data_IF_102182147346
#
_entry.id   IF_102182147346
#
_cell.length_a   1.000
_cell.length_b   1.000
_cell.length_c   1.000
_cell.angle_alpha   90.00
_cell.angle_beta   90.00
_cell.angle_gamma   90.00
#
_symmetry.space_group_name_H-M   'P 1'
#
loop_
_entity.id
_entity.type
_entity.pdbx_description
1 polymer ?
#
# COMPACT_ATOMS: atom_id res chain seq x y z
N UNK A 1 -8.38 -8.02 6.14
CA UNK A 1 -8.72 -6.97 6.32
C UNK A 1 -10.19 -7.00 7.02
N UNK A 2 -11.00 -8.22 6.53
CA UNK A 2 -12.54 -8.29 7.79
C UNK A 2 -12.45 -8.68 8.83
N UNK A 3 -11.42 -9.07 9.66
CA UNK A 3 -11.77 -9.44 11.42
C UNK A 3 -11.97 -8.08 12.13
N UNK A 4 -12.13 -7.49 11.94
CA UNK A 4 -12.26 -6.07 12.25
C UNK A 4 -13.10 -6.10 13.36
N UNK A 5 -14.00 -7.19 13.56
CA UNK A 5 -14.66 -7.08 15.25
C UNK A 5 -13.87 -7.46 16.61
N UNK A 6 -12.81 -8.24 16.27
CA UNK A 6 -12.08 -8.46 17.37
C UNK A 6 -11.30 -6.87 17.78
N UNK A 7 -11.32 -6.73 16.70
CA UNK A 7 -10.62 -4.87 16.82
C UNK A 7 -11.37 -3.56 17.70
N UNK A 8 -12.45 -4.07 17.24
CA UNK A 8 -13.95 -3.07 18.08
C UNK A 8 -14.08 -3.17 19.65
N UNK A 9 -14.37 -4.40 19.66
CA UNK A 9 -14.01 -4.71 20.91
C UNK A 9 -12.57 -4.26 22.13
N UNK A 10 -11.48 -4.40 21.60
CA UNK A 10 -9.97 -4.15 22.37
C UNK A 10 -9.73 -2.24 22.21
N UNK A 11 -10.54 -1.70 21.22
CA UNK A 11 -11.13 -0.24 21.36
C UNK A 11 -11.93 0.56 22.24
N UNK A 12 -12.41 -0.31 23.20
CA UNK A 12 -13.67 -0.33 24.30
C UNK A 12 -14.72 0.40 23.79
N UNK A 13 -15.25 0.00 22.50
CA UNK A 13 -15.65 0.77 21.46
C UNK A 13 -15.87 2.16 21.18
N UNK A 14 -15.26 2.92 21.44
CA UNK A 14 -14.45 4.18 21.27
C UNK A 14 -13.96 4.29 19.09
N UNK A 15 -14.02 5.45 18.72
CA UNK A 15 -13.76 6.06 17.30
C UNK A 15 -12.25 5.56 17.80
N UNK A 16 -11.19 5.44 16.46
CA UNK A 16 -9.67 5.58 16.33
C UNK A 16 -9.58 7.58 16.29
N UNK A 17 -8.55 7.85 16.76
CA UNK A 17 -8.33 9.27 16.22
C UNK A 17 -7.03 9.27 15.68
N UNK A 18 -7.31 9.99 14.68
CA UNK A 18 -6.43 10.08 13.42
C UNK A 18 -5.52 11.56 13.93
N UNK A 19 -4.71 11.33 14.40
CA UNK A 19 -3.41 12.15 15.04
C UNK A 19 -2.35 11.94 14.45
N UNK A 20 -1.98 12.46 12.90
CA UNK A 20 -0.52 12.18 12.86
C UNK A 20 0.60 13.19 13.37
N UNK A 21 1.89 12.61 13.64
CA UNK A 21 2.74 12.77 14.04
C UNK A 21 4.12 12.41 13.06
N UNK A 22 4.11 12.10 11.78
CA UNK A 22 5.10 12.08 11.01
C UNK A 22 4.98 12.43 9.74
N UNK A 23 3.97 13.20 9.61
CA UNK A 23 3.42 13.53 8.45
C UNK A 23 2.59 14.59 8.69
N UNK A 24 2.59 15.75 7.87
CA UNK A 24 1.58 16.69 8.05
C UNK A 24 0.35 17.09 7.13
N UNK A 25 -0.29 16.26 6.36
CA UNK A 25 -0.91 15.83 5.80
C UNK A 25 -2.56 16.40 6.71
N UNK A 26 -3.28 17.02 6.24
CA UNK A 26 -4.46 17.44 7.11
C UNK A 26 -5.53 17.08 6.50
N UNK A 27 -6.05 16.07 5.18
CA UNK A 27 -7.25 15.73 4.39
C UNK A 27 -7.64 14.50 4.87
N UNK A 28 -7.91 14.57 6.05
CA UNK A 28 -8.66 12.90 7.12
C UNK A 28 -9.04 13.85 7.77
N UNK A 29 -10.51 12.66 8.45
CA UNK A 29 -11.18 12.84 9.63
C UNK A 29 -10.63 12.97 10.65
N UNK A 30 -10.87 13.59 11.93
CA UNK A 30 -10.00 13.18 13.12
C UNK A 30 -10.15 12.42 13.73
N UNK A 31 -11.31 11.58 13.66
CA UNK A 31 -11.60 10.07 13.90
C UNK A 31 -12.09 9.38 12.65
N UNK A 32 -11.59 8.28 13.22
CA UNK A 32 -12.28 7.19 12.17
C UNK A 32 -13.61 5.85 12.90
N UNK A 33 -14.47 5.30 12.84
CA UNK A 33 -15.31 4.46 13.45
C UNK A 33 -14.82 3.34 12.51
N UNK A 34 -15.04 2.31 13.03
CA UNK A 34 -15.03 0.71 12.67
C UNK A 34 -15.98 0.86 11.25
N UNK A 35 -17.00 1.51 11.59
CA UNK A 35 -18.08 1.98 10.67
C UNK A 35 -17.65 2.48 9.36
N UNK A 36 -16.98 3.06 9.75
CA UNK A 36 -16.67 4.38 8.43
C UNK A 36 -15.06 3.35 7.96
N UNK A 37 -14.12 3.09 8.81
CA UNK A 37 -13.41 1.98 7.95
C UNK A 37 -14.48 0.67 6.92
N UNK A 38 -15.36 0.23 7.45
CA UNK A 38 -15.80 -0.58 6.29
C UNK A 38 -16.39 -0.03 5.11
N UNK A 39 -16.75 1.00 5.06
CA UNK A 39 -17.23 1.85 3.78
C UNK A 39 -16.05 1.92 3.31
N UNK A 40 -15.04 2.32 4.06
CA UNK A 40 -13.63 2.75 3.27
C UNK A 40 -13.40 1.57 2.15
N UNK A 41 -13.21 0.78 3.03
CA UNK A 41 -12.57 -1.01 2.32
C UNK A 41 -13.75 -1.52 1.74
N UNK A 42 -14.86 -1.18 1.39
CA UNK A 42 -16.01 -2.09 0.67
C UNK A 42 -16.38 -0.77 -0.45
N UNK A 43 -15.78 0.49 -0.19
CA UNK A 43 -15.56 1.65 -1.52
C UNK A 43 -14.11 0.74 -2.44
N UNK A 44 -13.11 1.05 -1.67
CA UNK A 44 -11.99 0.35 -2.28
C UNK A 44 -12.21 -0.73 -3.15
N UNK A 45 -12.73 -1.92 -2.54
CA UNK A 45 -12.27 -3.11 -3.04
C UNK A 45 -13.49 -3.20 -4.00
N UNK A 46 -14.94 -2.42 -3.94
CA UNK A 46 -15.14 -1.75 -4.97
C UNK A 46 -14.87 -1.32 -6.44
N UNK A 47 -14.33 -0.17 -6.02
CA UNK A 47 -13.58 0.74 -7.29
C UNK A 47 -12.35 -0.58 -8.21
N UNK A 48 -11.94 -1.19 -7.48
CA UNK A 48 -10.36 -1.79 -7.81
C UNK A 48 -11.40 -3.43 -8.83
N UNK A 49 -12.36 -3.95 -8.04
CA UNK A 49 -12.91 -5.04 -8.73
C UNK A 49 -13.85 -4.41 -9.96
N UNK A 50 -14.06 -3.35 -10.26
CA UNK A 50 -14.59 -3.03 -11.22
C UNK A 50 -13.65 -2.65 -12.39
N UNK A 51 -12.13 -2.23 -12.39
CA UNK A 51 -11.90 -2.04 -13.24
C UNK A 51 -10.49 -2.23 -13.09
N UNK A 52 -10.04 -3.51 -12.06
CA UNK A 52 -8.47 -4.22 -12.54
C UNK A 52 -9.18 -5.45 -12.32
N UNK A 53 -10.07 -6.37 -12.37
CA UNK A 53 -10.20 -8.19 -12.19
C UNK A 53 -9.24 -8.58 -13.10
N UNK A 54 -9.09 -8.08 -14.21
CA UNK A 54 -8.27 -8.62 -15.55
C UNK A 54 -7.08 -8.66 -15.04
N UNK A 55 -6.38 -8.35 -14.17
CA UNK A 55 -5.26 -7.90 -13.15
C UNK A 55 -4.54 -8.80 -12.00
N UNK A 56 -5.68 -9.35 -12.08
CA UNK A 56 -4.75 -10.83 -10.92
C UNK A 56 -4.64 -11.62 -11.26
N UNK A 57 -3.64 -11.66 -10.57
CA UNK A 57 -1.99 -12.54 -10.15
C UNK A 57 -1.74 -13.10 -9.09
N UNK A 58 -0.84 -14.02 -8.71
CA UNK A 58 -0.25 -14.26 -7.43
C UNK A 58 0.84 -13.56 -7.13
N UNK A 59 0.29 -12.72 -5.59
CA UNK A 59 1.41 -11.27 -5.20
C UNK A 59 1.30 -11.50 -3.96
N UNK A 60 3.18 -11.42 -3.54
CA UNK A 60 3.25 -11.32 -2.38
C UNK A 60 2.28 -10.77 -1.22
N UNK A 61 1.73 -9.44 -1.49
CA UNK A 61 0.95 -8.32 -0.73
C UNK A 61 1.62 -7.83 0.83
N UNK A 62 3.47 -7.82 0.46
CA UNK A 62 3.93 -7.42 1.65
C UNK A 62 5.65 -7.01 0.87
N UNK A 63 5.74 -6.73 -0.31
CA UNK A 63 6.75 -6.36 -0.87
C UNK A 63 7.70 -5.30 -0.46
N UNK A 64 7.92 -5.25 0.80
CA UNK A 64 8.97 -4.31 1.66
C UNK A 64 10.63 -5.03 0.95
N UNK A 65 11.43 -3.68 1.75
CA UNK A 65 12.77 -4.01 1.38
C UNK A 65 13.37 -4.65 2.13
N UNK A 66 12.86 -5.20 3.52
CA UNK A 66 12.98 -6.07 4.19
C UNK A 66 12.74 -7.63 3.68
N UNK A 67 11.87 -7.82 2.51
CA UNK A 67 11.33 -8.96 2.39
C UNK A 67 11.96 -9.56 0.96
N UNK A 68 13.05 -8.15 0.35
CA UNK A 68 14.06 -8.38 -0.75
C UNK A 68 15.37 -8.98 -0.49
N UNK A 69 16.06 -9.99 -1.19
CA UNK A 69 17.43 -10.65 -0.63
C UNK A 69 18.23 -10.07 -1.74
N UNK A 70 19.72 -9.71 -1.64
CA UNK A 70 20.56 -10.15 -2.46
C UNK A 70 21.33 -11.49 -1.86
N UNK A 71 21.49 -12.13 -2.75
CA UNK A 71 22.55 -13.60 -2.77
C UNK A 71 23.80 -13.05 -2.82
N UNK A 72 24.54 -13.29 -1.85
CA UNK A 72 25.97 -13.12 -1.92
C UNK A 72 26.70 -13.88 -3.28
N UNK A 73 26.73 -15.14 -3.42
CA UNK A 73 27.11 -15.58 -3.99
C UNK A 73 27.06 -15.26 -5.36
N UNK A 74 25.90 -14.94 -6.17
CA UNK A 74 25.36 -14.79 -7.32
C UNK A 74 24.31 -13.33 -7.89
N UNK A 75 24.74 -12.37 -6.55
CA UNK A 75 23.77 -11.21 -6.94
C UNK A 75 21.82 -11.58 -7.14
N UNK A 76 21.59 -12.77 -6.71
CA UNK A 76 20.07 -12.90 -7.34
C UNK A 76 19.79 -12.44 -6.31
N UNK A 77 18.48 -12.13 -6.83
CA UNK A 77 17.08 -11.51 -6.28
C UNK A 77 16.20 -12.61 -5.57
N UNK A 78 16.37 -12.39 -4.25
CA UNK A 78 15.19 -13.63 -3.72
C UNK A 78 14.00 -12.95 -2.77
N UNK A 79 12.90 -13.06 -3.12
CA UNK A 79 11.73 -12.63 -2.37
C UNK A 79 11.23 -13.67 -1.34
N UNK A 80 11.20 -13.25 -0.15
CA UNK A 80 11.01 -14.28 0.97
C UNK A 80 9.84 -13.55 1.87
N UNK A 81 9.50 -14.47 2.96
CA UNK A 81 8.35 -13.87 3.83
C UNK A 81 6.81 -13.73 2.94
N UNK A 82 6.62 -14.93 2.62
CA UNK A 82 5.20 -15.46 1.64
C UNK A 82 3.93 -15.38 2.73
N UNK A 83 3.85 -14.99 4.16
CA UNK A 83 2.80 -15.12 4.80
C UNK A 83 1.79 -14.52 4.82
N UNK A 84 1.86 -13.78 3.96
CA UNK A 84 0.77 -12.72 3.15
C UNK A 84 0.42 -13.30 1.60
N UNK A 85 0.87 -13.76 1.07
CA UNK A 85 0.62 -14.40 -0.50
C UNK A 85 -0.15 -14.90 -0.94
N UNK A 86 -0.91 -14.46 -1.91
CA UNK A 86 -2.26 -14.50 -2.31
C UNK A 86 -2.61 -14.03 -3.64
N UNK A 87 -3.71 -14.45 -4.26
CA UNK A 87 -4.30 -14.02 -5.64
C UNK A 87 -4.74 -12.38 -5.23
N UNK A 88 -3.99 -11.69 -5.73
CA UNK A 88 -4.84 -9.99 -5.63
C UNK A 88 -4.37 -9.35 -7.02
N UNK A 89 -4.44 -8.14 -7.48
CA UNK A 89 -4.12 -7.43 -8.40
C UNK A 89 -3.07 -7.02 -8.63
N UNK A 90 -2.20 -7.46 -9.56
CA UNK A 90 -0.47 -6.89 -9.39
C UNK A 90 -0.05 -5.53 -9.21
N UNK A 91 -1.19 -4.46 -9.17
CA UNK A 91 -1.15 -3.04 -9.29
C UNK A 91 -1.15 -2.57 -7.16
N UNK A 92 -1.26 -3.94 -6.84
CA UNK A 92 -1.56 -3.90 -5.28
C UNK A 92 -0.06 -4.07 -4.46
N UNK A 93 0.38 -5.07 -5.16
CA UNK A 93 1.51 -5.45 -4.87
C UNK A 93 3.00 -4.92 -5.49
N UNK A 94 2.87 -4.05 -6.70
CA UNK A 94 3.76 -3.09 -7.29
C UNK A 94 3.78 -2.20 -6.82
N UNK A 95 2.75 -1.26 -5.64
CA UNK A 95 2.09 -0.16 -5.23
C UNK A 95 2.98 -0.19 -3.43
N UNK A 96 2.81 -1.63 -3.12
CA UNK A 96 3.21 -2.14 -1.88
C UNK A 96 4.61 -1.79 -2.12
N UNK A 97 5.19 -2.34 -2.99
CA UNK A 97 6.73 -1.74 -2.69
C UNK A 97 7.50 -0.59 -3.06
N UNK A 98 6.32 0.13 -4.03
CA UNK A 98 6.98 1.38 -4.24
C UNK A 98 6.52 2.40 -2.90
N UNK A 99 5.38 2.09 -2.45
CA UNK A 99 4.90 3.08 -0.84
C UNK A 99 5.69 3.04 -0.02
N UNK A 100 6.37 0.99 0.19
CA UNK A 100 7.23 1.15 1.38
C UNK A 100 8.75 1.82 1.36
N UNK A 101 9.09 2.19 0.54
CA UNK A 101 10.38 2.85 -0.21
C UNK A 101 10.04 4.49 0.43
N UNK A 102 8.96 5.09 0.88
CA UNK A 102 9.22 6.15 1.60
C UNK A 102 9.30 6.00 3.19
N UNK A 103 8.91 4.88 3.81
CA UNK A 103 9.03 4.84 5.25
C UNK A 103 10.06 3.72 5.67
N UNK A 104 10.55 4.36 6.81
CA UNK A 104 12.38 4.04 7.35
C UNK A 104 11.73 3.51 8.43
N UNK A 105 11.70 1.89 8.73
CA UNK A 105 11.76 1.35 10.23
C UNK A 105 12.98 1.20 10.90
N UNK A 106 14.30 1.64 10.47
CA UNK A 106 15.38 1.90 11.39
C UNK A 106 15.28 2.70 11.92
N UNK A 107 14.92 3.23 12.18
CA UNK A 107 14.92 4.61 13.20
C UNK A 107 15.49 4.38 14.61
N UNK A 108 16.52 4.84 15.30
CA UNK A 108 16.49 4.74 16.57
C UNK A 108 16.15 5.40 17.53
N UNK A 109 15.38 6.31 17.00
CA UNK A 109 14.86 7.31 17.80
C UNK A 109 13.33 7.53 18.25
N UNK A 110 12.67 7.42 19.33
CA UNK A 110 11.42 6.88 19.21
C UNK A 110 10.47 8.11 18.34
N UNK A 111 9.35 7.84 17.52
CA UNK A 111 9.06 6.44 17.55
C UNK A 111 9.36 5.13 16.63
N UNK A 112 10.66 5.44 16.58
CA UNK A 112 11.17 3.99 15.58
C UNK A 112 11.04 4.11 14.18
N UNK A 113 10.11 4.95 13.91
CA UNK A 113 10.11 4.84 12.36
C UNK A 113 9.86 6.50 11.92
N UNK A 114 10.18 6.64 10.29
CA UNK A 114 9.95 7.86 9.26
C UNK A 114 9.63 7.36 8.49
N UNK A 115 8.63 8.75 7.91
CA UNK A 115 8.06 8.44 6.49
C UNK A 115 8.27 9.86 6.17
N UNK A 116 8.38 9.52 4.68
CA UNK A 116 8.78 10.83 3.86
C UNK A 116 7.41 11.55 3.10
N UNK A 117 7.48 12.55 3.37
CA UNK A 117 6.36 12.81 2.43
C UNK A 117 6.28 12.92 0.76
N UNK A 118 8.02 13.65 0.98
CA UNK A 118 8.29 13.84 -0.97
C UNK A 118 8.24 12.31 -1.41
N UNK A 119 8.39 11.31 -1.44
CA UNK A 119 8.55 9.81 -1.31
C UNK A 119 7.48 9.39 -1.93
N UNK A 120 6.55 9.60 -0.93
CA UNK A 120 4.78 9.41 -0.69
C UNK A 120 4.51 10.37 -2.21
N UNK A 121 4.56 11.35 -2.30
CA UNK A 121 3.75 12.43 -3.21
C UNK A 121 4.55 11.65 -4.44
N UNK A 122 5.90 12.01 -4.39
CA UNK A 122 6.70 12.57 -5.97
C UNK A 122 7.48 11.35 -5.93
N UNK A 123 7.20 9.94 -5.85
CA UNK A 123 8.19 8.58 -5.94
C UNK A 123 8.61 8.79 -7.35
N UNK A 124 10.41 8.97 -6.95
CA UNK A 124 11.20 8.81 -8.33
C UNK A 124 10.84 7.58 -9.35
N UNK A 125 10.90 6.37 -8.52
CA UNK A 125 10.92 5.11 -8.95
C UNK A 125 9.93 4.79 -10.02
N UNK A 126 9.03 5.30 -10.01
CA UNK A 126 7.81 4.47 -10.26
C UNK A 126 7.61 4.25 -11.84
N UNK A 127 8.20 4.92 -12.79
CA UNK A 127 8.10 4.69 -13.88
C UNK A 127 9.43 3.55 -14.60
N UNK A 128 10.74 3.92 -13.63
CA UNK A 128 11.58 2.87 -14.28
C UNK A 128 11.29 0.79 -13.68
N UNK A 129 10.67 1.23 -12.47
CA UNK A 129 10.08 0.14 -11.87
C UNK A 129 9.19 -0.31 -12.72
N UNK A 130 8.11 0.38 -13.45
CA UNK A 130 7.11 -0.41 -14.44
C UNK A 130 7.52 -0.44 -15.54
N UNK A 131 8.89 0.22 -16.16
CA UNK A 131 9.55 -0.33 -17.27
C UNK A 131 9.75 -1.57 -17.25
N UNK A 132 10.74 -1.79 -16.01
CA UNK A 132 11.46 -3.14 -15.53
C UNK A 132 10.41 -4.15 -15.78
N UNK A 133 9.38 -4.11 -14.96
CA UNK A 133 8.01 -5.28 -15.04
C UNK A 133 7.41 -5.20 -15.87
N UNK A 134 7.24 -4.36 -16.60
CA UNK A 134 6.71 -4.71 -18.32
C UNK A 134 7.34 -5.22 -19.30
N UNK A 135 8.59 -4.95 -19.00
CA UNK A 135 9.97 -5.73 -20.51
C UNK A 135 9.75 -7.03 -19.74
N UNK A 136 10.18 -7.13 -18.25
CA UNK A 136 10.09 -8.81 -18.13
C UNK A 136 8.66 -9.64 -17.95
N UNK A 137 7.54 -9.21 -17.96
CA UNK A 137 6.23 -9.57 -18.15
C UNK A 137 6.31 -9.86 -19.93
N UNK A 138 6.41 -9.23 -20.50
CA UNK A 138 6.97 -9.28 -21.88
C UNK A 138 7.43 -10.10 -22.15
N UNK A 139 8.72 -10.58 -21.76
CA UNK A 139 9.83 -11.50 -22.57
C UNK A 139 9.10 -13.02 -21.82
N UNK A 140 8.73 -12.69 -20.41
CA UNK A 140 8.54 -14.02 -19.68
C UNK A 140 7.04 -14.96 -20.51
N UNK A 141 6.43 -13.91 -21.32
CA UNK A 141 5.45 -14.55 -21.92
C UNK A 141 5.67 -14.17 -23.72
N UNK A 142 6.71 -14.11 -23.59
CA UNK A 142 7.26 -14.36 -25.66
C UNK A 142 6.06 -13.51 -26.23
N UNK A 143 6.01 -12.06 -25.81
CA UNK A 143 5.12 -11.15 -26.25
C UNK A 143 6.21 -9.65 -26.66
N UNK A 144 5.96 -9.31 -28.05
CA UNK A 144 6.48 -8.48 -28.48
C UNK A 144 5.51 -7.43 -28.61
N UNK A 145 5.39 -6.33 -27.91
CA UNK A 145 4.42 -5.24 -27.41
C UNK A 145 4.58 -4.60 -28.35
N UNK A 146 3.25 -4.37 -29.18
CA UNK A 146 2.66 -3.38 -30.21
C UNK A 146 2.79 -1.57 -29.51
N UNK A 147 2.23 -1.76 -28.64
CA UNK A 147 2.52 -0.18 -28.01
C UNK A 147 2.91 -0.05 -26.66
N UNK A 148 4.15 -0.44 -25.87
CA UNK A 148 4.86 -0.44 -24.70
C UNK A 148 4.63 0.94 -24.07
N UNK A 149 4.56 2.15 -24.07
CA UNK A 149 4.47 3.03 -23.90
C UNK A 149 3.12 3.23 -23.25
N UNK A 150 2.25 2.73 -23.83
CA UNK A 150 0.88 2.59 -23.32
C UNK A 150 0.51 1.45 -22.33
N UNK A 151 1.28 0.51 -22.32
CA UNK A 151 1.48 -0.64 -21.15
C UNK A 151 1.97 0.12 -19.86
N UNK A 152 3.21 0.84 -20.06
CA UNK A 152 3.90 1.30 -18.98
C UNK A 152 2.75 2.22 -18.36
N UNK A 153 2.07 3.02 -19.02
CA UNK A 153 1.06 4.26 -18.79
C UNK A 153 0.07 3.73 -17.65
N UNK A 154 -0.86 2.59 -17.96
CA UNK A 154 -1.51 1.83 -17.56
C UNK A 154 -1.03 1.75 -16.55
N UNK A 155 -0.19 0.78 -16.42
CA UNK A 155 0.74 0.02 -14.96
C UNK A 155 1.14 1.20 -13.92
N UNK A 156 1.31 2.46 -14.81
CA UNK A 156 1.60 3.43 -13.76
C UNK A 156 0.33 4.04 -13.16
N UNK A 157 -0.66 4.22 -13.93
CA UNK A 157 -1.71 4.61 -13.48
C UNK A 157 -2.84 3.47 -12.35
N UNK A 158 -2.26 1.86 -13.01
CA UNK A 158 -2.65 0.97 -11.98
C UNK A 158 -1.95 1.01 -10.58
N UNK A 159 -0.53 0.98 -10.20
CA UNK A 159 0.06 1.36 -8.96
C UNK A 159 -0.10 2.74 -8.40
N UNK A 160 -0.66 3.72 -9.25
CA UNK A 160 -0.94 4.97 -8.12
C UNK A 160 -2.55 5.27 -7.39
N UNK A 161 -3.34 4.12 -8.12
CA UNK A 161 -4.82 3.84 -7.61
C UNK A 161 -4.86 2.64 -6.60
N UNK A 162 -3.88 1.85 -6.76
CA UNK A 162 -3.80 1.05 -5.12
C UNK A 162 -2.65 1.28 -4.10
N UNK A 163 -1.97 2.78 -4.19
CA UNK A 163 -1.15 3.30 -3.59
C UNK A 163 -1.90 3.66 -2.16
N UNK A 164 -3.08 4.35 -2.12
CA UNK A 164 -3.51 4.91 -0.99
C UNK A 164 -3.86 3.31 -0.25
N UNK A 165 -4.40 2.65 -1.03
CA UNK A 165 -5.06 1.25 -0.67
C UNK A 165 -4.21 0.82 0.19
N UNK A 166 -2.95 0.35 -0.05
CA UNK A 166 -1.50 -0.62 0.64
C UNK A 166 -1.51 0.19 2.27
N UNK A 167 -1.37 1.82 2.31
CA UNK A 167 -1.58 2.61 3.00
C UNK A 167 -2.75 2.32 4.23
N UNK A 168 -3.81 2.01 3.72
CA UNK A 168 -5.31 1.45 4.46
C UNK A 168 -5.09 -0.06 4.84
N UNK A 169 -4.27 -0.55 4.40
CA UNK A 169 -4.67 -2.39 4.52
C UNK A 169 -3.48 -2.16 5.87
N UNK A 170 -2.60 -1.39 5.76
CA UNK A 170 -1.24 -1.66 6.68
C UNK A 170 -2.11 -1.01 8.13
N UNK A 171 -2.32 0.01 7.93
CA UNK A 171 -2.95 0.82 9.10
C UNK A 171 -3.77 0.43 9.80
N UNK A 172 -4.66 -0.58 8.80
CA UNK A 172 -5.65 -1.48 9.81
C UNK A 172 -5.02 -2.34 10.54
N UNK A 173 -4.29 -3.25 10.34
CA UNK A 173 -3.21 -4.08 10.25
C UNK A 173 -2.19 -3.73 11.88
N UNK A 174 -1.54 -2.66 11.56
CA UNK A 174 -0.60 -2.50 12.70
C UNK A 174 -1.73 -1.65 13.88
N UNK A 175 -2.48 -1.00 13.36
CA UNK A 175 -3.56 -0.47 14.22
C UNK A 175 -4.34 -1.77 15.20
N UNK A 176 -3.98 -2.59 15.11
CA UNK A 176 -4.47 -3.94 16.20
C UNK A 176 -3.32 -4.45 16.28
N UNK A 177 -2.35 -4.74 16.29
CA UNK A 177 -0.83 -4.67 16.80
C UNK A 177 -1.05 -2.99 18.11
N UNK A 178 -0.83 -2.31 17.37
CA UNK A 178 -0.69 -1.00 19.08
C UNK A 178 -2.20 -1.25 20.13
N UNK A 179 -3.19 -1.72 19.65
CA UNK A 179 -4.07 -2.18 20.20
C UNK A 179 -3.80 -3.33 21.06
N UNK A 180 -2.82 -4.47 20.51
CA UNK A 180 -2.76 -5.49 21.23
C UNK A 180 -1.20 -5.47 22.94
N UNK A 181 -0.71 -3.86 22.31
CA UNK A 181 0.65 -3.27 22.51
C UNK A 181 1.45 -4.28 22.52
N UNK A 182 1.32 -4.68 20.96
CA UNK A 182 3.23 -5.02 20.66
C UNK A 182 4.38 -4.37 20.35
N UNK A 183 5.15 -4.58 20.94
CA UNK A 183 6.25 -3.95 20.73
C UNK A 183 7.88 -4.56 19.70
N UNK A 184 7.76 -3.75 18.79
CA UNK A 184 9.08 -4.49 18.26
C UNK A 184 10.03 -3.25 18.13
N UNK A 185 9.97 -2.02 18.94
CA UNK A 185 10.87 -0.56 18.60
C UNK A 185 9.97 0.12 17.49
N UNK A 186 9.03 0.10 17.30
CA UNK A 186 8.16 0.88 16.22
C UNK A 186 7.07 0.80 17.18
N UNK A 187 6.64 2.37 16.91
CA UNK A 187 5.48 2.97 18.06
C UNK A 187 4.34 2.05 17.24
N UNK A 188 3.82 1.35 17.12
CA UNK A 188 2.24 0.86 16.16
C UNK A 188 1.32 1.60 16.17
N UNK A 189 0.65 2.47 17.04
CA UNK A 189 -0.36 3.37 17.21
C UNK A 189 0.13 4.06 16.61
N UNK A 190 1.06 4.83 16.44
CA UNK A 190 1.54 6.10 15.55
C UNK A 190 1.93 5.73 14.04
N UNK A 191 2.68 4.60 13.58
CA UNK A 191 2.26 4.05 12.55
C UNK A 191 0.85 3.70 12.17
N UNK A 192 0.08 3.70 12.74
CA UNK A 192 -1.24 3.34 12.15
C UNK A 192 -2.11 4.81 11.86
N UNK A 193 -1.84 5.66 12.98
CA UNK A 193 -2.22 7.26 12.73
C UNK A 193 -1.85 7.65 11.38
N UNK A 194 0.03 7.94 11.34
CA UNK A 194 0.24 8.68 9.90
C UNK A 194 -0.16 7.89 8.73
N UNK A 195 -0.12 6.44 8.47
CA UNK A 195 -0.87 5.60 7.85
C UNK A 195 -1.72 6.48 7.00
N UNK A 196 -2.64 5.83 8.18
CA UNK A 196 -4.71 6.50 7.83
C UNK A 196 -4.41 7.83 7.37
N UNK A 197 -3.50 9.22 7.87
CA UNK A 197 -3.30 10.10 7.32
C UNK A 197 -2.95 10.23 6.09
N UNK A 198 -1.96 9.16 5.53
CA UNK A 198 -1.91 9.34 4.42
C UNK A 198 -2.89 8.67 3.29
N UNK A 199 -3.60 7.69 3.53
CA UNK A 199 -4.44 6.69 2.91
C UNK A 199 -5.23 8.00 2.58
N UNK A 200 -6.03 8.96 3.58
CA UNK A 200 -6.98 10.05 3.10
C UNK A 200 -6.66 11.20 2.39
N UNK A 201 -5.31 11.40 2.41
CA UNK A 201 -4.55 12.27 1.29
C UNK A 201 -4.62 11.83 0.02
N UNK A 202 -3.97 11.01 -0.36
CA UNK A 202 -3.88 9.87 -1.46
C UNK A 202 -5.53 9.77 -2.16
N UNK A 203 -6.50 9.08 -1.46
CA UNK A 203 -7.93 8.56 -1.60
C UNK A 203 -8.38 9.79 -2.81
N UNK A 204 -8.26 10.68 -3.02
CA UNK A 204 -8.67 11.41 -4.07
C UNK A 204 -8.19 11.18 -5.34
N UNK A 205 -6.62 10.79 -5.51
CA UNK A 205 -6.19 10.46 -6.75
C UNK A 205 -6.46 8.64 -7.23
N UNK A 206 -7.24 8.01 -5.93
CA UNK A 206 -7.82 6.55 -6.64
C UNK A 206 -8.88 6.95 -6.75
N UNK A 207 -9.83 8.34 -6.20
CA UNK A 207 -11.35 7.96 -6.59
C UNK A 207 -10.85 8.95 -8.31
N UNK A 208 -9.70 9.58 -8.44
CA UNK A 208 -10.13 10.41 -10.12
C UNK A 208 -9.58 9.44 -10.74
N UNK A 209 -8.73 8.67 -10.86
CA UNK A 209 -8.07 7.32 -12.04
C UNK A 209 -9.17 6.65 -12.05
N UNK A 210 -10.39 5.90 -10.96
CA UNK A 210 -11.42 5.13 -11.07
C UNK A 210 -12.60 5.99 -12.21
N UNK A 211 -12.75 7.04 -11.83
CA UNK A 211 -13.42 8.25 -12.52
C UNK A 211 -13.01 7.97 -14.17
N UNK A 212 -11.55 8.06 -14.35
CA UNK A 212 -11.16 8.21 -15.69
C UNK A 212 -11.37 6.87 -16.35
N UNK A 213 -10.97 5.51 -15.53
CA UNK A 213 -11.16 4.76 -16.11
C UNK A 213 -12.05 4.11 -16.60
N UNK A 214 -13.54 4.26 -15.69
CA UNK A 214 -14.75 3.95 -15.89
C UNK A 214 -15.77 4.31 -17.08
N UNK A 215 -15.24 6.09 -17.65
CA UNK A 215 -15.50 6.24 -18.64
C UNK A 215 -15.14 6.18 -20.24
N UNK A 216 -14.15 5.26 -20.22
CA UNK A 216 -13.90 4.31 -21.00
C UNK A 216 -13.96 3.52 -21.80
#
# INVERSE_FOLDING_TARGET
MRDLKVLFRNLGGKDYEILPTLVTYSEHPKTVSMVDLHKEIDLMEKMSNEIFDDTIVFCHNDLACSNVLELNSNKEIVLIDWEFGTYNCRGFDLAMHLSETAIDFRDPTPPGIKISEKLTDDPPNIRGFCEAYVDADNKLKNRIPSDRSSQISKLIQECLFFWPITHLFWACFVMKLGLLKYNCGVDMDVQARDRFAIYYHLKSRTVKIYEELRKK
#
